data_IF_710185220864
#
_entry.id   IF_710185220864
#
_cell.length_a   1.000
_cell.length_b   1.000
_cell.length_c   1.000
_cell.angle_alpha   90.00
_cell.angle_beta   90.00
_cell.angle_gamma   90.00
#
_symmetry.space_group_name_H-M   'P 1'
#
loop_
_entity.id
_entity.type
_entity.pdbx_description
1 polymer ?
#
# COMPACT_ATOMS: atom_id res chain seq x y z
N UNK A 1 38.01 45.84 -17.79
CA UNK A 1 37.82 44.56 -18.77
C UNK A 1 38.25 43.40 -18.04
N UNK A 2 37.95 43.37 -16.59
CA UNK A 2 38.44 42.61 -15.78
C UNK A 2 36.80 41.75 -14.70
N UNK A 3 35.57 42.30 -15.19
CA UNK A 3 34.43 41.57 -14.15
C UNK A 3 33.35 40.90 -14.63
N UNK A 4 33.84 40.21 -16.12
CA UNK A 4 32.77 38.80 -16.44
C UNK A 4 33.31 37.69 -16.47
N UNK A 5 34.62 37.45 -16.06
CA UNK A 5 35.36 36.13 -15.80
C UNK A 5 34.82 34.83 -14.14
N UNK A 6 34.27 36.13 -13.44
CA UNK A 6 34.16 35.15 -11.92
C UNK A 6 32.70 34.52 -11.93
N UNK A 7 31.84 35.05 -12.41
CA UNK A 7 30.51 34.65 -12.49
C UNK A 7 30.30 33.58 -13.21
N UNK A 8 31.19 32.47 -14.15
CA UNK A 8 31.84 31.36 -14.72
C UNK A 8 32.22 30.04 -13.64
N UNK A 9 32.78 30.78 -12.34
CA UNK A 9 33.72 29.85 -11.29
C UNK A 9 32.95 29.32 -10.63
N UNK A 10 31.65 29.74 -10.43
CA UNK A 10 30.54 29.36 -9.37
C UNK A 10 29.75 28.53 -9.77
N UNK A 11 28.95 28.61 -11.09
CA UNK A 11 28.60 27.27 -11.35
C UNK A 11 28.87 25.73 -11.87
N UNK A 12 29.95 25.88 -11.71
CA UNK A 12 30.70 24.65 -11.82
C UNK A 12 31.15 23.72 -10.87
N UNK A 13 30.05 23.87 -9.33
CA UNK A 13 30.34 22.66 -8.21
C UNK A 13 28.92 22.63 -7.67
N UNK A 14 27.67 23.42 -8.19
CA UNK A 14 26.61 22.51 -8.26
C UNK A 14 25.96 21.35 -9.57
N UNK A 15 26.74 21.57 -10.28
CA UNK A 15 26.31 19.99 -11.19
C UNK A 15 27.04 19.42 -11.24
N UNK A 16 27.16 18.40 -9.80
CA UNK A 16 28.24 17.44 -9.92
C UNK A 16 27.35 17.31 -8.46
N UNK A 17 26.13 16.97 -8.04
CA UNK A 17 25.38 16.07 -7.34
C UNK A 17 24.11 15.75 -8.12
N UNK A 18 23.97 15.22 -9.62
CA UNK A 18 22.78 14.99 -10.27
C UNK A 18 23.29 14.36 -11.12
N UNK A 19 24.73 13.33 -11.17
CA UNK A 19 25.19 12.33 -12.47
C UNK A 19 25.40 11.18 -11.35
N UNK A 20 24.46 10.74 -10.85
CA UNK A 20 25.06 9.27 -9.92
C UNK A 20 24.04 8.13 -10.58
N UNK A 21 22.79 8.88 -11.02
CA UNK A 21 21.47 8.24 -11.64
C UNK A 21 21.91 7.75 -13.01
N UNK A 22 22.92 6.98 -13.33
CA UNK A 22 22.75 6.21 -14.76
C UNK A 22 23.36 4.91 -15.36
N UNK A 23 24.61 4.77 -14.16
CA UNK A 23 25.68 3.67 -14.51
C UNK A 23 26.06 2.71 -13.27
N UNK A 24 25.00 2.70 -12.48
CA UNK A 24 25.27 1.65 -10.97
C UNK A 24 24.48 0.78 -11.63
N UNK A 25 25.00 -0.70 -11.59
CA UNK A 25 24.50 -1.35 -11.34
C UNK A 25 23.38 -1.62 -10.04
N UNK A 26 22.11 -2.11 -10.57
CA UNK A 26 20.88 -2.75 -9.63
C UNK A 26 21.49 -3.10 -8.56
N UNK A 27 22.50 -2.33 -7.28
CA UNK A 27 23.27 -2.42 -6.54
C UNK A 27 22.00 -2.94 -5.69
N UNK A 28 22.16 -4.70 -5.17
CA UNK A 28 21.34 -5.08 -4.12
C UNK A 28 21.60 -3.95 -2.99
N UNK A 29 20.30 -3.35 -1.99
CA UNK A 29 20.38 -2.80 -0.60
C UNK A 29 21.63 -3.56 0.30
N UNK A 30 22.31 -3.06 1.07
CA UNK A 30 22.89 -3.43 1.51
C UNK A 30 22.27 -4.15 3.12
N UNK A 31 22.75 -4.83 3.70
CA UNK A 31 22.40 -5.32 4.97
C UNK A 31 21.91 -4.26 5.91
N UNK A 32 22.40 -3.47 6.01
CA UNK A 32 22.48 -2.36 6.85
C UNK A 32 20.90 -0.97 6.25
N UNK A 33 21.00 -0.88 5.20
CA UNK A 33 20.08 0.03 4.35
C UNK A 33 18.93 -0.90 4.36
N UNK A 34 19.33 -2.34 4.71
CA UNK A 34 17.41 -3.06 4.55
C UNK A 34 16.94 -3.03 5.79
N UNK A 35 18.50 -2.85 6.70
CA UNK A 35 17.32 -2.83 8.26
C UNK A 35 16.95 -1.54 8.54
N UNK A 36 17.37 -0.78 8.14
CA UNK A 36 17.43 1.16 8.19
C UNK A 36 15.93 1.34 7.62
N UNK A 37 15.87 0.46 6.36
CA UNK A 37 14.50 0.71 5.95
C UNK A 37 13.52 0.12 6.79
N UNK A 38 13.55 -1.32 6.80
CA UNK A 38 12.58 -2.21 8.07
C UNK A 38 12.25 -0.88 9.30
N UNK A 39 12.93 -0.50 9.80
CA UNK A 39 12.66 0.11 11.14
C UNK A 39 12.03 1.19 10.78
N UNK A 40 12.08 1.75 9.68
CA UNK A 40 11.15 2.87 9.06
C UNK A 40 10.17 2.59 9.11
N UNK A 41 9.88 1.11 8.10
CA UNK A 41 8.24 0.67 7.59
C UNK A 41 7.43 0.41 9.27
N UNK A 42 8.38 -0.80 10.20
CA UNK A 42 8.16 -0.76 11.41
C UNK A 42 7.30 0.26 11.80
N UNK A 43 7.86 1.41 11.95
CA UNK A 43 7.34 2.87 12.61
C UNK A 43 6.40 2.76 11.73
N UNK A 44 5.86 3.36 10.49
CA UNK A 44 5.40 3.52 9.88
C UNK A 44 3.78 2.55 9.98
N UNK A 45 3.75 1.25 10.25
CA UNK A 45 2.98 -0.03 10.56
C UNK A 45 2.44 0.66 11.85
N UNK A 46 3.10 1.19 12.94
CA UNK A 46 3.02 1.58 13.71
C UNK A 46 2.42 3.07 14.05
N UNK A 47 1.90 4.02 13.21
CA UNK A 47 1.94 5.08 13.12
C UNK A 47 0.24 4.80 13.54
N UNK A 48 -0.04 6.47 14.12
CA UNK A 48 -1.13 6.98 13.99
C UNK A 48 -2.50 6.57 13.31
N UNK A 49 -1.72 7.30 11.92
CA UNK A 49 -1.93 7.19 10.66
C UNK A 49 -2.54 6.01 10.38
N UNK A 50 -1.63 4.86 9.98
CA UNK A 50 -1.64 3.19 9.84
C UNK A 50 -2.63 2.73 10.56
N UNK A 51 -2.92 2.97 12.03
CA UNK A 51 -3.37 2.13 13.19
C UNK A 51 -5.04 2.81 12.93
N UNK A 52 -5.13 4.15 13.03
CA UNK A 52 -6.52 4.39 12.44
C UNK A 52 -6.91 3.94 11.31
N UNK A 53 -6.24 3.85 9.97
CA UNK A 53 -6.98 3.89 9.08
C UNK A 53 -7.08 2.28 8.76
N UNK A 54 -6.42 1.44 9.37
CA UNK A 54 -6.88 -0.15 10.09
C UNK A 54 -8.15 -0.40 10.94
N UNK A 55 -8.13 0.88 12.19
CA UNK A 55 -9.72 0.70 12.80
C UNK A 55 -10.47 1.30 11.82
N UNK A 56 -10.49 1.76 10.84
CA UNK A 56 -11.49 2.60 10.44
C UNK A 56 -11.72 1.44 9.03
N UNK A 57 -11.12 0.73 8.56
CA UNK A 57 -11.00 -0.69 7.49
C UNK A 57 -12.24 -1.40 8.26
N UNK A 58 -11.50 -2.17 9.38
CA UNK A 58 -12.34 -2.76 10.65
C UNK A 58 -13.89 -2.51 10.52
N UNK A 59 -14.39 -1.03 10.80
CA UNK A 59 -15.36 -0.83 11.32
C UNK A 59 -15.73 -0.29 9.81
N UNK A 60 -15.88 -0.26 8.88
CA UNK A 60 -16.83 -0.11 7.75
C UNK A 60 -17.56 -1.60 7.40
N UNK A 61 -18.87 -1.68 6.93
CA UNK A 61 -19.92 -2.22 6.86
C UNK A 61 -20.85 -2.14 5.43
N UNK A 62 -20.82 -3.10 4.46
CA UNK A 62 -21.98 -2.82 3.74
C UNK A 62 -22.91 -1.94 3.78
N UNK A 63 -23.62 -1.42 3.80
CA UNK A 63 -24.95 -1.08 3.57
C UNK A 63 -25.91 -1.93 2.79
N UNK A 64 -27.11 -1.73 3.04
CA UNK A 64 -28.36 -2.33 2.47
C UNK A 64 -28.32 -2.14 1.26
N UNK A 65 -28.91 -2.79 0.59
CA UNK A 65 -29.04 -2.38 -1.52
C UNK A 65 -29.85 -1.31 -1.38
N UNK A 66 -29.36 -0.69 -2.12
CA UNK A 66 -29.95 0.89 -2.61
C UNK A 66 -31.13 0.91 -3.79
N UNK A 67 -31.17 -0.49 -4.13
CA UNK A 67 -32.31 -0.59 -5.41
C UNK A 67 -32.03 -0.48 -6.35
N UNK A 68 -30.94 -0.08 -6.54
CA UNK A 68 -30.05 0.59 -8.44
C UNK A 68 -28.58 -0.42 -8.37
N UNK A 69 -29.21 -0.98 -9.57
CA UNK A 69 -28.35 -2.31 -9.58
C UNK A 69 -26.84 -1.99 -9.62
N UNK A 70 -26.47 -1.02 -10.57
CA UNK A 70 -25.30 -0.71 -10.91
C UNK A 70 -24.22 -0.11 -9.39
N UNK A 71 -25.22 0.57 -8.46
CA UNK A 71 -24.79 0.80 -7.59
C UNK A 71 -24.46 -0.27 -6.34
N UNK A 72 -25.40 -1.12 -6.11
CA UNK A 72 -25.41 -2.50 -5.28
C UNK A 72 -23.90 -3.28 -5.82
N UNK A 73 -24.22 -3.35 -6.89
CA UNK A 73 -22.52 -4.32 -7.73
C UNK A 73 -21.17 -3.55 -7.33
N UNK A 74 -21.46 -2.56 -7.63
CA UNK A 74 -20.44 -1.71 -7.11
C UNK A 74 -19.90 -1.76 -5.51
N UNK A 75 -20.74 -1.47 -5.16
CA UNK A 75 -20.53 -1.77 -3.34
C UNK A 75 -20.40 -2.76 -3.21
N UNK A 76 -20.95 -4.02 -3.25
CA UNK A 76 -20.34 -5.42 -3.32
C UNK A 76 -19.14 -5.78 -3.61
N UNK A 77 -18.71 -5.16 -5.24
CA UNK A 77 -17.31 -5.55 -5.21
C UNK A 77 -16.34 -4.63 -4.31
N UNK A 78 -16.51 -3.75 -4.21
CA UNK A 78 -15.97 -2.65 -3.13
C UNK A 78 -16.00 -3.65 -1.81
N UNK A 79 -16.79 -4.39 -1.23
CA UNK A 79 -16.42 -5.73 -0.16
C UNK A 79 -15.83 -6.55 0.12
N UNK A 80 -15.67 -7.51 -1.35
CA UNK A 80 -14.87 -8.15 -1.70
C UNK A 80 -13.07 -7.61 -1.45
N UNK A 81 -13.09 -6.49 -1.90
CA UNK A 81 -11.97 -5.21 -2.10
C UNK A 81 -11.50 -5.04 -0.40
N UNK A 82 -12.25 -4.51 0.42
CA UNK A 82 -12.38 -4.36 1.82
C UNK A 82 -12.43 -5.95 2.58
N UNK A 83 -12.47 -6.93 2.27
CA UNK A 83 -12.48 -8.13 2.92
C UNK A 83 -10.94 -8.91 2.74
N UNK A 84 -10.40 -8.93 1.16
CA UNK A 84 -8.76 -8.89 1.12
C UNK A 84 -8.18 -8.46 1.66
N UNK A 85 -7.83 -6.68 1.75
CA UNK A 85 -7.27 -6.03 2.57
C UNK A 85 -7.33 -5.88 3.66
N UNK A 86 -8.64 -6.78 4.83
CA UNK A 86 -8.60 -7.31 6.05
C UNK A 86 -7.46 -8.05 6.19
N UNK A 87 -7.83 -9.13 5.35
CA UNK A 87 -6.60 -10.42 5.60
C UNK A 87 -5.73 -10.11 5.55
N UNK A 88 -4.96 -9.09 4.47
CA UNK A 88 -3.45 -9.01 3.86
C UNK A 88 -3.23 -8.32 5.23
N UNK A 89 -3.73 -7.15 5.65
CA UNK A 89 -3.27 -6.66 6.96
C UNK A 89 -3.20 -7.27 8.52
N UNK A 90 -3.66 -9.06 8.48
CA UNK A 90 -3.41 -10.25 9.14
C UNK A 90 -2.34 -10.28 8.57
N UNK A 91 -1.65 -11.21 7.48
CA UNK A 91 -0.99 -11.70 6.89
C UNK A 91 0.50 -10.97 7.00
N UNK A 92 0.14 -9.82 6.65
CA UNK A 92 2.01 -8.68 6.48
C UNK A 92 2.49 -8.73 7.59
N UNK A 93 1.40 -8.14 9.35
CA UNK A 93 3.12 -8.22 10.51
C UNK A 93 2.67 -10.01 10.44
N UNK A 94 2.29 -11.02 10.40
CA UNK A 94 2.98 -12.29 10.56
C UNK A 94 3.92 -12.40 9.52
N UNK A 95 4.07 -12.48 8.33
CA UNK A 95 5.16 -12.34 7.71
C UNK A 95 6.26 -11.48 7.98
N UNK A 96 6.23 -10.42 8.23
CA UNK A 96 7.15 -9.44 8.83
C UNK A 96 7.76 -10.55 10.08
N UNK A 97 6.90 -11.02 11.41
CA UNK A 97 7.37 -11.76 12.74
C UNK A 97 8.54 -12.89 12.11
N UNK A 98 7.89 -13.49 10.96
CA UNK A 98 8.26 -14.84 10.51
C UNK A 98 9.55 -14.74 9.66
N UNK A 99 9.86 -13.53 9.22
CA UNK A 99 11.22 -13.19 8.39
C UNK A 99 12.06 -12.59 9.35
N UNK A 100 11.81 -11.64 10.50
CA UNK A 100 12.74 -10.60 11.10
C UNK A 100 13.25 -11.39 12.80
N UNK A 101 12.12 -12.24 12.93
CA UNK A 101 11.70 -13.04 14.46
C UNK A 101 11.62 -12.08 15.57
N UNK A 102 11.37 -10.87 14.85
CA UNK A 102 10.39 -9.86 16.15
C UNK A 102 9.01 -9.51 15.24
N UNK A 103 8.20 -9.49 16.35
CA UNK A 103 6.79 -8.65 15.60
C UNK A 103 6.74 -7.27 15.27
N UNK A 104 6.14 -6.86 15.34
CA UNK A 104 5.77 -5.33 14.88
C UNK A 104 5.90 -4.73 16.11
N UNK A 105 4.94 -5.01 17.09
CA UNK A 105 4.84 -4.23 18.90
C UNK A 105 6.51 -4.92 19.41
N UNK A 106 7.58 -5.67 18.77
CA UNK A 106 8.52 -5.37 18.98
C UNK A 106 8.80 -6.48 20.09
N UNK A 107 8.12 -8.11 20.08
CA UNK A 107 8.34 -9.31 20.79
C UNK A 107 9.00 -10.03 19.51
N UNK A 108 10.11 -10.52 20.61
CA UNK A 108 11.24 -11.24 19.85
C UNK A 108 10.48 -12.85 19.96
N UNK A 109 10.51 -13.40 18.89
CA UNK A 109 10.04 -14.91 19.00
C UNK A 109 10.86 -15.47 17.75
N UNK A 110 12.43 -16.36 17.66
CA UNK A 110 13.51 -16.67 17.04
C UNK A 110 12.76 -17.88 16.81
N UNK A 111 11.92 -18.78 17.20
CA UNK A 111 11.02 -20.11 16.99
C UNK A 111 10.49 -20.59 15.94
N UNK A 112 9.50 -19.06 15.02
CA UNK A 112 8.72 -19.40 14.46
C UNK A 112 9.43 -19.42 12.68
N UNK A 113 9.07 -20.21 11.87
CA UNK A 113 9.36 -20.53 10.90
C UNK A 113 9.16 -19.73 9.55
N UNK A 114 10.34 -19.03 9.65
CA UNK A 114 10.79 -18.19 8.42
C UNK A 114 9.79 -18.98 6.95
N UNK A 115 9.25 -17.27 6.48
CA UNK A 115 8.75 -17.81 5.16
C UNK A 115 10.05 -17.97 4.21
N UNK A 116 9.10 -19.01 3.18
CA UNK A 116 10.01 -19.12 1.84
C UNK A 116 9.61 -17.89 1.24
N UNK A 117 10.77 -17.74 -0.22
CA UNK A 117 10.88 -16.73 -1.04
C UNK A 117 9.12 -17.13 -1.96
N UNK A 118 8.97 -18.12 -2.08
CA UNK A 118 7.41 -18.42 -3.24
C UNK A 118 6.57 -17.85 -2.41
N UNK A 119 6.67 -17.89 -1.01
CA UNK A 119 5.43 -17.85 0.55
C UNK A 119 5.31 -15.96 -0.19
N UNK A 120 6.35 -15.37 0.12
CA UNK A 120 6.71 -13.32 -0.17
C UNK A 120 5.87 -13.10 -1.18
N UNK A 121 6.68 -13.70 -2.55
CA UNK A 121 6.10 -13.24 -3.89
C UNK A 121 5.12 -13.83 -4.08
N UNK A 122 4.13 -14.67 -3.64
CA UNK A 122 2.76 -14.98 -3.82
C UNK A 122 2.23 -13.85 -2.96
N UNK A 123 2.41 -13.48 -1.88
CA UNK A 123 1.83 -12.30 -0.86
C UNK A 123 1.92 -11.09 -2.13
N UNK A 124 2.62 -10.63 -2.12
CA UNK A 124 3.42 -9.71 -3.24
C UNK A 124 2.53 -9.61 -4.42
N UNK A 125 2.31 -10.48 -5.57
CA UNK A 125 1.89 -10.16 -6.32
C UNK A 125 0.06 -10.46 -5.86
N UNK A 126 -0.38 -10.61 -4.78
CA UNK A 126 -1.71 -10.62 -4.29
C UNK A 126 -2.39 -9.19 -4.26
N UNK A 127 -1.20 -8.22 -3.57
CA UNK A 127 -1.13 -6.85 -3.29
C UNK A 127 -1.11 -6.43 -4.17
N UNK A 128 -0.59 -6.57 -5.52
CA UNK A 128 -0.21 -5.90 -6.46
C UNK A 128 -1.21 -5.92 -7.26
N UNK A 129 -1.84 -7.11 -7.26
CA UNK A 129 -3.00 -7.40 -8.04
C UNK A 129 -3.77 -6.64 -7.25
N UNK A 130 -4.38 -6.40 -5.93
CA UNK A 130 -5.45 -5.58 -5.17
C UNK A 130 -5.37 -4.33 -5.50
N UNK A 131 -4.35 -3.48 -5.47
CA UNK A 131 -3.87 -2.38 -5.61
C UNK A 131 -4.64 -2.03 -7.04
N UNK A 132 -4.51 -2.92 -8.33
CA UNK A 132 -4.93 -2.82 -9.75
C UNK A 132 -6.00 -2.70 -9.40
N UNK A 133 -6.89 -3.74 -8.46
CA UNK A 133 -8.46 -3.91 -8.75
C UNK A 133 -9.04 -2.45 -7.80
N UNK A 134 -8.26 -1.59 -6.95
CA UNK A 134 -8.66 -0.50 -6.50
C UNK A 134 -8.84 0.62 -7.37
N UNK A 135 -7.60 0.85 -7.98
CA UNK A 135 -7.05 1.44 -9.01
C UNK A 135 -8.45 1.46 -10.20
N UNK A 136 -8.72 0.50 -10.78
CA UNK A 136 -9.86 0.08 -11.61
C UNK A 136 -11.20 0.12 -11.44
N UNK A 137 -11.07 0.20 -9.89
CA UNK A 137 -12.90 0.18 -9.29
C UNK A 137 -12.53 1.86 -9.25
N UNK A 138 -11.49 2.50 -8.97
CA UNK A 138 -11.33 4.00 -8.18
C UNK A 138 -11.87 4.72 -9.88
N UNK A 139 -11.52 4.28 -11.41
CA UNK A 139 -11.71 5.06 -12.31
C UNK A 139 -13.51 4.50 -13.03
N UNK A 140 -13.92 3.89 -11.94
CA UNK A 140 -15.48 3.61 -12.65
C UNK A 140 -16.21 4.63 -11.79
N UNK A 141 -16.02 5.25 -10.28
CA UNK A 141 -16.58 5.82 -9.22
C UNK A 141 -17.66 6.92 -10.16
N UNK A 142 -16.58 7.89 -10.77
CA UNK A 142 -17.51 8.72 -11.98
C UNK A 142 -18.65 8.30 -12.53
N UNK A 143 -18.21 6.83 -13.14
CA UNK A 143 -19.51 6.90 -14.11
C UNK A 143 -20.55 6.04 -12.93
N UNK A 144 -20.49 5.46 -11.91
CA UNK A 144 -21.47 4.98 -11.05
C UNK A 144 -22.23 6.50 -10.04
N UNK A 145 -21.15 6.95 -9.89
CA UNK A 145 -21.77 8.21 -9.27
C UNK A 145 -23.21 9.21 -10.06
N UNK A 146 -23.36 8.99 -11.54
CA UNK A 146 -23.75 9.10 -12.49
C UNK A 146 -24.92 8.48 -12.48
N UNK A 147 -25.01 7.47 -11.94
CA UNK A 147 -26.40 6.65 -11.62
C UNK A 147 -27.07 7.24 -10.32
N UNK A 148 -26.88 7.37 -9.60
CA UNK A 148 -27.07 7.85 -8.24
C UNK A 148 -27.73 9.05 -8.07
N UNK A 149 -28.20 10.44 -9.52
CA UNK A 149 -28.59 11.00 -10.15
C UNK A 149 -29.55 10.79 -10.45
N UNK A 150 -30.06 9.82 -11.35
CA UNK A 150 -30.60 8.85 -12.28
C UNK A 150 -31.56 7.89 -11.30
N UNK A 151 -31.47 8.03 -10.15
CA UNK A 151 -32.43 6.97 -9.05
C UNK A 151 -33.70 7.69 -8.64
N UNK A 152 -34.80 6.84 -8.51
CA UNK A 152 -36.12 7.61 -7.52
C UNK A 152 -35.45 8.25 -6.43
N UNK A 153 -36.22 9.17 -5.92
CA UNK A 153 -35.92 9.99 -5.06
C UNK A 153 -35.83 9.18 -3.42
N UNK A 154 -36.86 7.91 -3.29
CA UNK A 154 -36.90 7.24 -2.54
C UNK A 154 -35.35 6.36 -2.49
N UNK A 155 -34.41 5.91 -3.79
CA UNK A 155 -33.41 5.28 -3.87
C UNK A 155 -32.47 6.03 -3.85
N UNK A 156 -32.28 7.19 -4.20
CA UNK A 156 -31.24 8.48 -4.23
C UNK A 156 -30.46 8.09 -2.81
N UNK A 157 -31.12 8.61 -1.87
CA UNK A 157 -30.19 8.28 -0.32
C UNK A 157 -29.31 7.47 -0.04
N UNK A 158 -30.31 6.06 -0.44
CA UNK A 158 -29.26 4.85 -0.25
C UNK A 158 -28.61 4.38 -1.11
N UNK A 159 -28.51 5.05 -2.72
CA UNK A 159 -27.76 5.02 -3.26
C UNK A 159 -25.96 5.60 -3.19
N UNK A 160 -26.20 7.05 -2.69
CA UNK A 160 -25.33 7.68 -2.47
C UNK A 160 -24.92 7.04 -0.92
N UNK A 161 -24.75 6.74 -0.05
CA UNK A 161 -24.61 5.83 0.95
C UNK A 161 -24.03 4.98 0.18
N UNK A 162 -24.59 3.79 -0.70
CA UNK A 162 -23.57 2.52 -1.30
C UNK A 162 -22.26 3.43 -1.66
N UNK A 163 -22.49 4.21 -2.21
CA UNK A 163 -21.23 5.19 -3.20
C UNK A 163 -19.89 5.58 -2.57
N UNK A 164 -20.76 6.28 -1.17
CA UNK A 164 -19.69 6.06 -0.64
C UNK A 164 -19.16 5.76 0.45
N UNK A 165 -19.72 4.75 0.99
CA UNK A 165 -18.90 3.32 1.29
C UNK A 165 -18.14 2.86 0.85
N UNK A 166 -18.45 2.56 -0.89
CA UNK A 166 -16.97 2.16 -1.67
C UNK A 166 -16.24 2.76 -1.68
N UNK A 167 -16.10 4.23 -2.27
CA UNK A 167 -15.32 5.37 -1.75
C UNK A 167 -14.56 5.54 -0.58
N UNK A 168 -14.69 5.20 0.54
CA UNK A 168 -14.44 5.04 1.64
C UNK A 168 -13.50 3.64 1.69
N UNK A 169 -14.13 2.57 1.68
CA UNK A 169 -12.98 1.26 1.06
C UNK A 169 -12.42 1.75 0.28
N UNK A 170 -12.10 2.23 -0.84
CA UNK A 170 -11.28 2.25 -1.88
C UNK A 170 -10.12 3.09 -1.65
N UNK A 171 -10.05 4.68 -0.90
CA UNK A 171 -9.34 5.57 -0.25
C UNK A 171 -8.56 4.91 0.84
N UNK A 172 -9.39 3.91 1.93
CA UNK A 172 -8.73 3.42 2.62
C UNK A 172 -7.83 2.04 2.42
N UNK A 173 -8.24 1.44 1.83
CA UNK A 173 -7.46 0.32 0.98
C UNK A 173 -6.33 0.51 0.04
N UNK A 174 -6.66 1.54 -0.84
CA UNK A 174 -5.35 1.75 -1.75
C UNK A 174 -4.42 2.20 -0.88
N UNK A 175 -4.61 2.92 -0.20
CA UNK A 175 -3.33 3.16 1.08
C UNK A 175 -2.97 1.93 1.72
N UNK A 176 -4.00 1.66 2.18
CA UNK A 176 -3.05 0.22 3.27
C UNK A 176 -2.76 -0.80 2.27
N UNK A 177 -2.70 -0.65 1.23
CA UNK A 177 -2.50 -2.17 0.67
C UNK A 177 -0.49 -1.53 -0.19
N UNK A 178 -0.46 -0.16 -0.39
CA UNK A 178 0.56 0.57 -0.60
C UNK A 178 1.60 0.36 0.37
N UNK A 179 1.32 0.43 1.76
CA UNK A 179 2.16 0.55 2.51
C UNK A 179 2.51 -0.99 3.03
N UNK A 180 1.87 -2.01 2.51
CA UNK A 180 1.52 -3.55 2.57
C UNK A 180 2.90 -3.75 1.68
N UNK A 181 2.66 -3.64 0.63
CA UNK A 181 3.64 -3.94 -0.73
C UNK A 181 5.05 -3.90 -0.68
N UNK A 182 5.31 -2.51 0.06
CA UNK A 182 6.30 -1.78 1.14
C UNK A 182 6.77 -3.11 1.53
N UNK A 183 6.31 -3.17 2.36
CA UNK A 183 6.75 -3.78 3.76
C UNK A 183 7.38 -5.24 3.05
N UNK A 184 6.47 -5.94 1.76
CA UNK A 184 6.72 -7.31 1.83
C UNK A 184 7.92 -7.35 1.22
N UNK A 185 7.59 -5.75 -0.06
CA UNK A 185 9.01 -6.18 -1.20
C UNK A 185 10.68 -6.15 -0.09
N UNK A 186 10.51 -5.49 0.87
CA UNK A 186 11.67 -5.22 1.87
C UNK A 186 11.75 -6.70 2.63
N UNK A 187 10.92 -7.32 2.60
CA UNK A 187 10.68 -8.84 3.58
C UNK A 187 11.62 -9.49 2.43
N UNK A 188 11.50 -9.41 1.33
CA UNK A 188 11.79 -10.00 0.02
C UNK A 188 13.53 -9.73 -0.21
N UNK A 189 13.74 -8.95 0.07
CA UNK A 189 15.09 -8.50 -0.34
C UNK A 189 15.80 -8.43 0.87
N UNK A 190 15.26 -8.60 2.24
CA UNK A 190 16.16 -9.43 3.44
C UNK A 190 16.24 -10.67 3.45
N UNK A 191 15.20 -11.12 3.06
CA UNK A 191 15.19 -13.07 2.92
C UNK A 191 16.81 -13.20 1.84
N UNK A 192 16.31 -12.19 0.34
CA UNK A 192 17.51 -12.65 -0.35
C UNK A 192 18.83 -12.43 0.32
N UNK A 193 19.18 -11.29 1.04
CA UNK A 193 20.41 -10.41 1.56
C UNK A 193 20.97 -11.85 2.47
N UNK A 194 20.22 -12.78 2.75
CA UNK A 194 20.23 -13.53 4.48
C UNK A 194 20.46 -14.60 3.80
N UNK A 195 21.20 -14.93 2.19
CA UNK A 195 21.90 -16.13 1.80
C UNK A 195 20.57 -17.80 2.05
N UNK A 196 19.84 -17.38 2.20
CA UNK A 196 18.68 -18.19 2.81
C UNK A 196 18.33 -19.41 1.58
N UNK A 197 18.87 -19.98 0.67
CA UNK A 197 18.49 -20.81 -0.17
C UNK A 197 18.58 -22.08 -0.36
#
# INVERSE_FOLDING_TARGET
>A
MITQKIIYSLALCIGFVFFVSNNVFAQEKTAEELKAEQEVLKAEMKSKEATERKAKLEKLKPPKPSGVQSIDDFASDNTKILESTKEINTLVPEMYKRTVGESVDGVTDVTVKKPTEEELIKLEMTIANQIKAVADATSKVSNVSGDVKKASPLAAGKAAKSLNYSKDVLELSGAELQMSLKVVKNLIATLKSAKNY
#
